data_IF_490869836248
#
_entry.id   IF_490869836248
#
_cell.length_a   1.000
_cell.length_b   1.000
_cell.length_c   1.000
_cell.angle_alpha   90.00
_cell.angle_beta   90.00
_cell.angle_gamma   90.00
#
_symmetry.space_group_name_H-M   'P 1'
#
loop_
_entity.id
_entity.type
_entity.pdbx_description
1 polymer ?
#
# COMPACT_ATOMS: atom_id res chain seq x y z
N UNK A 1 -23.50 -1.83 9.99
CA UNK A 1 -24.26 -1.80 8.61
C UNK A 1 -25.35 -0.75 9.11
N UNK A 2 -26.46 -1.13 10.18
CA UNK A 2 -27.64 -0.12 10.46
C UNK A 2 -27.45 1.62 10.84
N UNK A 3 -26.37 1.82 11.11
CA UNK A 3 -26.37 3.14 10.73
C UNK A 3 -26.37 3.75 9.38
N UNK A 4 -25.72 3.21 8.45
CA UNK A 4 -25.65 3.81 7.36
C UNK A 4 -27.02 3.59 6.63
N UNK A 5 -27.47 2.26 6.54
CA UNK A 5 -29.03 1.74 6.21
C UNK A 5 -30.10 2.99 6.59
N UNK A 6 -30.27 3.83 8.11
CA UNK A 6 -30.51 4.62 8.48
C UNK A 6 -30.35 6.08 7.49
N UNK A 7 -29.10 6.40 7.85
CA UNK A 7 -28.73 7.75 7.02
C UNK A 7 -29.18 7.51 5.67
N UNK A 8 -29.47 6.65 4.94
CA UNK A 8 -29.70 6.16 3.30
C UNK A 8 -31.16 6.72 3.57
N UNK A 9 -31.43 6.05 4.39
CA UNK A 9 -33.02 6.86 4.76
C UNK A 9 -33.60 7.74 4.74
N UNK A 10 -32.63 8.81 4.94
CA UNK A 10 -32.87 9.87 5.59
C UNK A 10 -32.46 10.98 4.00
N UNK A 11 -32.18 10.40 2.66
CA UNK A 11 -32.28 10.31 1.19
C UNK A 11 -31.02 11.86 1.79
N UNK A 12 -29.82 11.31 2.42
CA UNK A 12 -28.78 11.59 2.11
C UNK A 12 -27.78 11.74 0.70
N UNK A 13 -27.16 12.86 -0.10
CA UNK A 13 -26.39 12.35 -1.41
C UNK A 13 -25.52 11.20 -0.79
N UNK A 14 -25.67 9.84 -1.79
CA UNK A 14 -24.57 9.24 -1.65
C UNK A 14 -23.00 9.47 -1.64
N UNK A 15 -22.75 10.65 -2.01
CA UNK A 15 -21.43 11.25 -1.77
C UNK A 15 -20.99 11.36 -0.44
N UNK A 16 -21.83 12.05 0.59
CA UNK A 16 -21.92 12.36 1.53
C UNK A 16 -21.83 11.19 2.53
N UNK A 17 -22.45 9.94 2.32
CA UNK A 17 -22.48 8.60 2.92
C UNK A 17 -20.93 7.88 2.95
N UNK A 18 -20.16 8.13 1.37
CA UNK A 18 -19.00 7.84 1.03
C UNK A 18 -18.11 8.68 2.17
N UNK A 19 -18.03 9.79 2.33
CA UNK A 19 -17.40 10.67 2.82
C UNK A 19 -17.22 10.27 4.46
N UNK A 20 -18.74 10.33 4.99
CA UNK A 20 -18.87 9.41 6.33
C UNK A 20 -18.28 8.45 6.77
N UNK A 21 -18.34 7.58 5.76
CA UNK A 21 -18.16 6.02 5.81
C UNK A 21 -16.47 6.16 6.19
N UNK A 22 -16.00 6.92 4.90
CA UNK A 22 -14.37 6.68 4.75
C UNK A 22 -13.49 7.26 5.72
N UNK A 23 -14.24 8.59 6.28
CA UNK A 23 -13.96 9.10 7.66
C UNK A 23 -13.95 8.34 8.63
N UNK A 24 -15.16 7.39 9.02
CA UNK A 24 -14.80 6.78 10.08
C UNK A 24 -14.32 5.68 10.07
N UNK A 25 -13.70 5.35 9.11
CA UNK A 25 -13.31 3.95 8.79
C UNK A 25 -11.44 4.48 8.92
N UNK A 26 -11.17 5.10 8.28
CA UNK A 26 -10.09 6.03 8.34
C UNK A 26 -9.64 6.24 9.61
N UNK A 27 -10.59 7.06 10.84
CA UNK A 27 -10.58 7.35 12.49
C UNK A 27 -10.14 5.99 13.02
N UNK A 28 -10.91 4.64 12.89
CA UNK A 28 -10.92 3.50 13.13
C UNK A 28 -9.04 3.12 13.17
N UNK A 29 -8.97 3.18 11.90
CA UNK A 29 -7.64 2.77 11.07
C UNK A 29 -6.95 3.59 11.97
N UNK A 30 -6.62 4.36 12.01
CA UNK A 30 -5.89 5.69 12.44
C UNK A 30 -5.37 5.00 14.21
N UNK A 31 -6.80 4.68 14.73
CA UNK A 31 -6.28 4.52 16.12
C UNK A 31 -6.00 3.31 16.28
N UNK A 32 -5.93 2.42 15.06
CA UNK A 32 -5.74 1.31 15.68
C UNK A 32 -4.31 0.46 14.94
N UNK A 33 -4.05 0.93 13.72
CA UNK A 33 -3.60 0.33 12.82
C UNK A 33 -1.51 0.21 13.30
N UNK A 34 -1.58 0.76 14.08
CA UNK A 34 0.11 0.26 14.44
C UNK A 34 0.97 -0.80 15.02
N UNK A 35 -0.78 -1.36 15.92
CA UNK A 35 -0.89 -2.54 16.70
C UNK A 35 -1.13 -4.03 15.49
N UNK A 36 -2.89 -3.51 15.09
CA UNK A 36 -3.58 -4.68 14.96
C UNK A 36 -3.02 -4.96 13.10
N UNK A 37 -3.06 -4.25 12.49
CA UNK A 37 -2.32 -4.12 10.71
C UNK A 37 -1.45 -5.32 10.05
N UNK A 38 -0.16 -4.88 11.14
CA UNK A 38 0.58 -5.40 10.80
C UNK A 38 0.82 -6.87 11.31
N UNK A 39 0.10 -7.62 12.17
CA UNK A 39 -0.47 -8.51 13.12
C UNK A 39 -1.22 -9.31 12.66
N UNK A 40 -2.22 -8.58 11.99
CA UNK A 40 -3.49 -9.07 11.49
C UNK A 40 -3.73 -10.62 10.18
N UNK A 41 -4.41 -11.65 10.98
CA UNK A 41 -4.38 -12.47 9.64
C UNK A 41 -4.66 -12.12 8.36
N UNK A 42 -4.69 -13.02 7.46
CA UNK A 42 -5.05 -12.95 5.75
C UNK A 42 -6.76 -12.79 6.46
N UNK A 43 -7.15 -13.87 7.41
CA UNK A 43 -8.81 -13.96 7.19
C UNK A 43 -9.39 -12.86 7.89
N UNK A 44 -8.41 -12.06 9.08
CA UNK A 44 -8.94 -10.68 9.72
C UNK A 44 -9.08 -9.93 8.84
N UNK A 45 -8.27 -9.82 7.40
CA UNK A 45 -8.32 -8.83 6.41
C UNK A 45 -9.21 -8.82 5.07
N UNK A 46 -9.68 -10.35 5.26
CA UNK A 46 -10.75 -11.12 4.85
C UNK A 46 -12.14 -10.55 5.12
N UNK A 47 -12.34 -10.66 6.42
CA UNK A 47 -13.17 -10.55 6.97
C UNK A 47 -14.19 -9.00 7.09
N UNK A 48 -12.92 -7.84 7.00
CA UNK A 48 -13.05 -6.73 6.86
C UNK A 48 -13.05 -6.12 5.63
N UNK A 49 -12.87 -6.71 4.72
CA UNK A 49 -13.03 -6.67 3.48
C UNK A 49 -14.64 -6.88 3.04
N UNK A 50 -15.32 -7.87 3.56
CA UNK A 50 -16.46 -8.24 3.34
C UNK A 50 -17.53 -7.09 4.03
N UNK A 51 -17.03 -6.50 4.90
CA UNK A 51 -17.82 -5.41 5.56
C UNK A 51 -17.60 -4.41 4.82
N UNK A 52 -16.60 -3.67 4.28
CA UNK A 52 -16.15 -2.79 2.96
C UNK A 52 -17.50 -3.26 2.01
N UNK A 53 -17.34 -4.08 1.49
CA UNK A 53 -18.44 -4.85 0.20
C UNK A 53 -19.76 -4.51 0.58
N UNK A 54 -20.08 -5.08 1.90
CA UNK A 54 -21.59 -4.82 2.74
C UNK A 54 -21.80 -3.63 1.88
N UNK A 55 -20.98 -2.36 3.03
CA UNK A 55 -21.68 -0.78 2.49
C UNK A 55 -21.43 -0.45 1.42
N UNK A 56 -20.58 -1.21 0.31
CA UNK A 56 -20.84 -0.38 -0.66
C UNK A 56 -22.21 -0.83 -1.34
N UNK A 57 -22.82 -2.19 -0.89
CA UNK A 57 -24.40 -2.24 -1.60
C UNK A 57 -25.45 -1.82 -0.92
N UNK A 58 -24.88 -0.58 0.58
CA UNK A 58 -25.79 0.19 1.02
C UNK A 58 -25.81 1.04 0.38
N UNK A 59 -24.72 2.07 0.33
CA UNK A 59 -24.21 2.90 -0.66
C UNK A 59 -24.24 3.42 -1.88
N UNK A 60 -24.80 2.11 -2.79
CA UNK A 60 -25.08 1.93 -3.81
C UNK A 60 -24.16 2.36 -5.00
N UNK A 61 -22.32 2.60 -4.38
CA UNK A 61 -20.90 3.69 -5.07
C UNK A 61 -20.63 2.14 -4.74
N UNK A 62 -19.00 2.60 -5.14
CA UNK A 62 -17.89 1.72 -4.94
C UNK A 62 -17.04 2.45 -3.74
N UNK A 63 -16.78 1.93 -2.96
CA UNK A 63 -16.01 2.42 -1.92
C UNK A 63 -14.60 2.28 -1.82
N UNK A 64 -13.57 3.11 -1.79
CA UNK A 64 -12.15 2.71 -1.26
C UNK A 64 -11.77 0.88 -0.70
N UNK A 65 -10.62 0.30 -1.03
CA UNK A 65 -10.37 -0.84 0.14
C UNK A 65 -9.85 -0.49 1.00
N UNK A 66 -10.02 -1.40 2.10
CA UNK A 66 -9.30 -1.49 3.32
C UNK A 66 -7.32 -1.33 3.20
N UNK A 67 -6.98 -1.52 2.02
CA UNK A 67 -5.67 -1.42 1.83
C UNK A 67 -5.54 -0.23 1.40
N UNK A 68 -6.41 0.04 0.54
CA UNK A 68 -6.14 2.26 -0.23
C UNK A 68 -6.26 2.51 0.91
N UNK A 69 -7.44 2.58 1.81
CA UNK A 69 -7.57 3.72 3.22
C UNK A 69 -6.57 3.41 4.17
N UNK A 70 -5.58 2.09 4.36
CA UNK A 70 -4.98 1.97 5.37
C UNK A 70 -3.45 2.83 4.67
N UNK A 71 -3.10 3.06 3.33
CA UNK A 71 -2.38 3.76 2.41
C UNK A 71 -2.35 4.80 2.66
N UNK A 72 -3.64 5.27 2.58
CA UNK A 72 -4.13 6.74 2.29
C UNK A 72 -3.93 7.43 4.06
N UNK A 73 -4.00 6.48 5.34
CA UNK A 73 -3.62 6.63 6.25
C UNK A 73 -2.38 6.78 7.25
N UNK A 74 -1.23 6.27 6.36
CA UNK A 74 0.26 6.30 6.69
C UNK A 74 0.62 7.03 5.67
N UNK A 75 0.64 7.87 4.82
CA UNK A 75 0.93 8.87 4.26
C UNK A 75 1.23 7.98 3.01
N UNK A 76 1.20 8.03 1.52
CA UNK A 76 2.58 7.75 0.92
C UNK A 76 3.54 6.82 1.54
N UNK A 77 4.09 5.26 1.67
CA UNK A 77 5.11 5.05 1.84
C UNK A 77 6.47 5.35 1.35
N UNK A 78 7.36 6.46 1.39
CA UNK A 78 8.22 6.77 0.65
C UNK A 78 9.30 5.71 0.75
N UNK A 79 9.04 4.88 -0.43
CA UNK A 79 10.20 3.91 -0.19
C UNK A 79 11.56 4.22 -1.62
N UNK A 80 12.73 3.73 -0.26
CA UNK A 80 14.15 4.01 -0.67
C UNK A 80 14.31 1.97 -1.42
N UNK A 81 14.75 2.69 -3.10
CA UNK A 81 15.92 1.12 -3.31
C UNK A 81 17.16 1.35 -3.15
N UNK A 82 17.94 0.57 -2.69
CA UNK A 82 19.57 0.46 -2.32
C UNK A 82 19.93 -0.68 -2.99
N UNK A 83 21.19 -0.32 -3.73
CA UNK A 83 22.25 -1.83 -4.19
C UNK A 83 23.10 -1.22 -3.14
N UNK A 84 23.48 -2.55 -2.51
CA UNK A 84 24.56 -2.20 -1.14
C UNK A 84 24.85 -0.73 -0.58
N UNK A 85 24.78 0.23 -0.92
CA UNK A 85 25.08 1.07 -0.32
C UNK A 85 24.62 2.63 -1.18
N UNK A 86 24.46 2.40 -2.70
CA UNK A 86 23.72 3.02 -3.58
C UNK A 86 22.85 3.08 -3.74
N UNK A 87 21.90 4.54 -4.02
CA UNK A 87 20.36 4.74 -3.56
C UNK A 87 20.47 4.44 -5.65
N UNK A 88 19.72 3.50 -5.50
CA UNK A 88 18.72 3.39 -6.98
C UNK A 88 17.50 4.19 -6.88
N UNK A 89 16.58 3.85 -6.26
CA UNK A 89 15.26 4.95 -6.22
C UNK A 89 15.47 5.23 -5.09
N UNK A 90 14.45 6.51 -4.93
CA UNK A 90 13.66 7.49 -3.91
C UNK A 90 12.49 7.90 -4.11
N UNK A 91 11.29 7.34 -3.67
CA UNK A 91 10.19 7.50 -3.84
C UNK A 91 10.23 7.75 -5.44
N UNK A 92 9.72 8.59 -6.37
CA UNK A 92 9.59 8.58 -7.78
C UNK A 92 10.86 9.07 -8.31
N UNK A 93 12.27 9.14 -7.55
CA UNK A 93 12.85 10.25 -8.32
C UNK A 93 14.52 8.56 -8.37
N UNK A 94 14.48 8.55 -9.71
CA UNK A 94 15.40 7.43 -9.94
C UNK A 94 16.74 8.66 -9.60
N UNK A 95 17.92 7.55 -9.01
CA UNK A 95 19.06 8.37 -8.96
C UNK A 95 20.25 7.13 -9.13
N UNK A 96 19.81 5.86 -10.16
CA UNK A 96 20.74 5.31 -10.52
C UNK A 96 20.73 5.67 -12.23
N UNK A 97 22.13 5.35 -12.69
CA UNK A 97 22.33 5.64 -13.99
C UNK A 97 21.96 4.58 -14.99
N UNK A 98 21.56 3.27 -14.36
CA UNK A 98 21.54 2.10 -15.52
C UNK A 98 20.09 2.41 -15.83
N UNK A 99 19.97 2.29 -17.36
CA UNK A 99 19.15 2.18 -18.10
C UNK A 99 17.63 1.20 -18.07
N UNK A 100 18.64 -0.21 -17.59
CA UNK A 100 17.61 -1.33 -17.18
C UNK A 100 16.68 -1.49 -15.97
N UNK A 101 17.29 -0.47 -14.87
CA UNK A 101 16.30 -0.63 -13.65
C UNK A 101 14.89 0.62 -14.03
N UNK A 102 13.80 0.26 -13.33
CA UNK A 102 12.62 0.67 -13.10
C UNK A 102 12.05 0.14 -12.24
N UNK A 103 10.65 1.01 -11.77
CA UNK A 103 10.24 0.54 -10.80
C UNK A 103 8.88 0.22 -11.37
N UNK A 104 8.24 -0.86 -11.10
CA UNK A 104 6.95 -1.44 -11.70
C UNK A 104 5.66 -0.85 -10.91
N UNK A 105 4.87 -0.38 -11.53
CA UNK A 105 3.59 0.37 -11.31
C UNK A 105 2.32 -0.48 -12.03
N UNK A 106 1.97 -1.40 -11.70
CA UNK A 106 0.62 -2.02 -12.07
C UNK A 106 -0.25 -0.69 -12.71
N UNK A 107 -1.25 -0.59 -13.48
CA UNK A 107 -1.91 0.08 -14.14
C UNK A 107 -3.28 0.07 -13.27
N UNK A 108 -3.18 -1.08 -12.52
CA UNK A 108 -4.64 -1.43 -11.51
C UNK A 108 -4.28 -1.29 -9.33
N UNK A 109 -2.52 -1.16 -9.51
CA UNK A 109 -1.97 -1.28 -8.29
C UNK A 109 -1.15 0.08 -8.22
N UNK A 110 -1.57 1.22 -7.79
CA UNK A 110 -0.75 2.20 -7.09
C UNK A 110 0.02 2.56 -5.97
N UNK A 111 -0.08 0.45 -5.25
CA UNK A 111 0.61 0.16 -4.19
C UNK A 111 1.75 -0.62 -4.17
N UNK A 112 2.09 -0.94 -5.40
CA UNK A 112 3.72 -1.42 -5.94
C UNK A 112 4.73 -1.13 -6.31
N UNK A 113 5.71 -0.77 -5.09
CA UNK A 113 7.10 -0.18 -5.35
C UNK A 113 7.75 -1.16 -5.68
N UNK A 114 7.56 -2.12 -6.94
CA UNK A 114 8.48 -2.69 -6.83
C UNK A 114 9.88 -2.58 -7.90
N UNK A 115 11.05 -3.29 -7.54
CA UNK A 115 12.46 -3.05 -8.52
C UNK A 115 12.38 -3.73 -9.50
N UNK A 116 12.71 -3.47 -10.46
CA UNK A 116 12.63 -4.09 -11.80
C UNK A 116 13.95 -3.89 -12.61
N UNK A 117 14.47 -5.09 -12.91
CA UNK A 117 15.64 -4.99 -13.78
C UNK A 117 15.91 -5.67 -14.57
N UNK A 118 15.99 -5.35 -16.33
CA UNK A 118 16.14 -6.25 -16.97
C UNK A 118 17.31 -6.53 -17.51
N UNK A 119 16.88 -7.55 -18.10
CA UNK A 119 18.55 -8.52 -19.04
C UNK A 119 19.32 -8.50 -17.36
N UNK A 120 18.88 -9.24 -16.65
CA UNK A 120 20.10 -9.74 -15.30
C UNK A 120 21.45 -10.11 -15.76
N UNK A 121 22.05 -9.89 -15.47
CA UNK A 121 23.59 -10.31 -15.73
C UNK A 121 24.11 -10.28 -14.29
N UNK A 122 25.12 -11.24 -14.25
CA UNK A 122 25.93 -11.89 -12.68
C UNK A 122 26.84 -11.15 -12.38
N UNK A 123 26.56 -9.48 -12.80
CA UNK A 123 27.47 -8.09 -12.32
C UNK A 123 26.69 -7.51 -11.31
N UNK A 124 24.77 -8.33 -11.67
CA UNK A 124 24.15 -7.30 -10.74
C UNK A 124 23.74 -8.14 -9.67
N UNK A 125 24.65 -9.40 -9.44
CA UNK A 125 24.65 -10.14 -8.31
C UNK A 125 25.03 -9.86 -6.95
N UNK A 126 23.92 -9.22 -5.99
CA UNK A 126 24.44 -8.42 -4.46
C UNK A 126 23.02 -8.67 -3.79
N UNK A 127 22.78 -7.77 -2.54
CA UNK A 127 21.94 -7.19 -1.74
C UNK A 127 21.27 -6.18 -2.51
N UNK A 128 19.69 -6.18 -2.31
CA UNK A 128 19.18 -4.99 -2.72
C UNK A 128 18.63 -5.20 -1.21
N UNK A 129 17.89 -3.55 -1.03
CA UNK A 129 17.74 -2.87 0.03
C UNK A 129 16.25 -2.06 -0.15
N UNK A 130 15.08 -2.66 0.40
CA UNK A 130 13.57 -1.88 0.61
C UNK A 130 13.75 -1.16 1.62
N UNK A 131 13.67 -0.06 1.81
CA UNK A 131 13.39 0.55 2.90
C UNK A 131 12.14 1.42 2.67
N UNK A 132 11.35 0.91 3.62
CA UNK A 132 10.27 1.88 3.91
C UNK A 132 10.06 2.58 4.52
N UNK A 133 9.81 3.82 4.53
CA UNK A 133 9.23 4.98 5.94
C UNK A 133 8.02 4.84 5.88
N UNK A 134 7.00 4.70 6.87
CA UNK A 134 5.38 5.35 7.06
C UNK A 134 5.80 6.72 7.77
N UNK A 135 4.67 7.49 7.92
CA UNK A 135 4.78 8.80 8.37
C UNK A 135 4.74 8.53 10.02
N UNK A 136 3.93 7.12 10.34
CA UNK A 136 3.34 6.39 11.68
C UNK A 136 4.28 5.32 12.26
N UNK A 137 5.30 4.81 11.46
CA UNK A 137 6.50 4.03 11.74
C UNK A 137 7.75 5.02 11.88
N UNK A 138 8.82 5.82 12.47
CA UNK A 138 9.97 6.14 12.70
C UNK A 138 10.87 5.47 12.41
N UNK A 139 10.53 3.89 12.59
CA UNK A 139 11.25 2.61 12.10
C UNK A 139 11.47 2.46 10.59
N UNK A 140 11.82 2.24 9.66
CA UNK A 140 12.06 1.75 8.28
C UNK A 140 12.17 0.72 8.26
N UNK A 141 11.33 0.11 7.84
CA UNK A 141 10.87 -1.63 7.15
C UNK A 141 11.98 -1.94 6.00
N UNK A 142 13.18 -2.91 6.57
CA UNK A 142 14.08 -2.97 5.80
C UNK A 142 13.64 -4.45 5.11
N UNK A 143 13.51 -4.70 3.86
CA UNK A 143 13.35 -5.79 3.27
C UNK A 143 14.70 -6.13 2.06
N UNK A 144 15.40 -7.06 2.60
CA UNK A 144 16.68 -7.85 1.96
C UNK A 144 16.65 -8.66 0.64
N UNK A 145 16.03 -8.52 -0.79
CA UNK A 145 16.40 -9.17 -1.65
C UNK A 145 17.53 -9.30 -1.97
N UNK A 146 18.24 -11.29 -1.92
CA UNK A 146 19.70 -11.86 -2.80
C UNK A 146 19.28 -11.96 -4.43
N UNK A 147 19.89 -11.25 -5.22
CA UNK A 147 19.67 -11.36 -6.53
C UNK A 147 20.96 -12.27 -7.05
N UNK A 148 20.55 -13.45 -7.52
CA UNK A 148 21.73 -14.29 -8.30
C UNK A 148 21.79 -14.52 -9.54
N UNK A 149 22.77 -13.80 -9.95
CA UNK A 149 22.84 -14.01 -11.84
C UNK A 149 23.26 -15.87 -12.04
N UNK A 150 22.92 -16.31 -12.86
CA UNK A 150 23.02 -17.46 -12.96
C UNK A 150 23.46 -17.58 -14.23
N UNK A 151 25.40 -17.99 -14.70
CA UNK A 151 25.89 -17.88 -15.52
C UNK A 151 25.65 -19.01 -16.55
N UNK A 152 25.17 -18.82 -17.89
CA UNK A 152 24.68 -19.47 -18.83
C UNK A 152 25.75 -20.80 -19.68
#
# INVERSE_FOLDING_TARGET
MYFLRQLRKVKLPAQMLVQFYTAIIKSILTSSITVWFAGATVRDKQRLQCIVRSAEKVIDRSLPSLQDLCYLVDGISKGAWLNRSSIIFAGNDKWSVDPRVSIVSSPGDKHEYSLQIQKVDVSDDGQYTCSVQSERSPRPKLLNLIVKGLCH
#
